data_IF_083360844094
#
_entry.id   IF_083360844094
#
_cell.length_a   1.000
_cell.length_b   1.000
_cell.length_c   1.000
_cell.angle_alpha   90.00
_cell.angle_beta   90.00
_cell.angle_gamma   90.00
#
_symmetry.space_group_name_H-M   'P 1'
#
loop_
_entity.id
_entity.type
_entity.pdbx_description
1 polymer ?
#
# COMPACT_ATOMS: atom_id res chain seq x y z
N UNK A 1 9.43 6.52 -13.67
CA UNK A 1 8.65 5.10 -13.93
C UNK A 1 8.11 4.49 -12.94
N UNK A 2 8.66 3.76 -11.58
CA UNK A 2 7.58 3.25 -10.63
C UNK A 2 6.62 4.08 -9.91
N UNK A 3 6.85 5.22 -9.58
CA UNK A 3 6.31 6.46 -9.20
C UNK A 3 4.59 6.45 -10.22
N UNK A 4 5.51 6.48 -11.19
CA UNK A 4 4.37 6.80 -12.78
C UNK A 4 3.33 5.58 -12.53
N UNK A 5 3.94 4.26 -11.97
CA UNK A 5 3.13 3.13 -12.89
C UNK A 5 2.45 2.84 -11.26
N UNK A 6 2.52 3.10 -10.06
CA UNK A 6 1.68 3.38 -8.60
C UNK A 6 0.77 4.13 -8.62
N UNK A 7 0.88 5.06 -9.79
CA UNK A 7 -0.24 6.32 -9.56
C UNK A 7 -0.92 6.09 -10.92
N UNK A 8 -0.57 5.59 -12.06
CA UNK A 8 -1.31 5.18 -13.13
C UNK A 8 -2.54 4.47 -12.50
N UNK A 9 -2.19 3.35 -11.92
CA UNK A 9 -2.98 2.28 -11.29
C UNK A 9 -4.02 2.46 -10.23
N UNK A 10 -3.77 3.30 -9.30
CA UNK A 10 -4.11 4.10 -8.27
C UNK A 10 -5.38 4.96 -9.18
N UNK A 11 -5.01 6.39 -10.07
CA UNK A 11 -6.23 6.90 -10.66
C UNK A 11 -6.76 5.72 -11.47
N UNK A 12 -6.74 4.71 -11.90
CA UNK A 12 -7.75 3.93 -12.51
C UNK A 12 -8.44 3.44 -11.82
N UNK A 13 -8.55 2.93 -10.89
CA UNK A 13 -8.63 1.96 -9.55
C UNK A 13 -10.23 3.00 -9.19
N UNK A 14 -11.18 2.51 -10.15
CA UNK A 14 -13.01 2.69 -10.39
C UNK A 14 -13.78 2.40 -9.00
N UNK A 15 -13.52 1.12 -8.81
CA UNK A 15 -14.62 0.03 -8.19
C UNK A 15 -13.80 -0.90 -7.42
N UNK A 16 -14.34 -1.34 -6.25
CA UNK A 16 -14.13 -1.85 -5.00
C UNK A 16 -13.17 -3.26 -5.27
N UNK A 17 -13.36 -3.86 -6.34
CA UNK A 17 -12.29 -4.93 -6.68
C UNK A 17 -11.10 -4.54 -7.24
N UNK A 18 -11.27 -3.31 -7.95
CA UNK A 18 -10.09 -2.72 -9.05
C UNK A 18 -9.11 -2.32 -7.32
N UNK A 19 -9.94 -2.07 -6.13
CA UNK A 19 -9.12 -1.38 -4.51
C UNK A 19 -8.26 -3.20 -4.02
N UNK A 20 -9.09 -4.22 -4.56
CA UNK A 20 -8.79 -5.44 -3.64
C UNK A 20 -7.44 -6.36 -4.65
N UNK A 21 -7.26 -5.65 -5.46
CA UNK A 21 -6.12 -6.12 -6.36
C UNK A 21 -4.46 -4.97 -6.16
N UNK A 22 -5.64 -3.95 -5.90
CA UNK A 22 -4.22 -2.85 -5.94
C UNK A 22 -2.78 -3.05 -5.35
N UNK A 23 -3.27 -4.10 -3.97
CA UNK A 23 -1.40 -4.37 -3.27
C UNK A 23 -0.85 -5.46 -4.18
N UNK A 24 -1.78 -6.60 -4.80
CA UNK A 24 -0.92 -7.38 -5.82
C UNK A 24 -0.35 -6.55 -6.87
N UNK A 25 -0.76 -6.03 -7.61
CA UNK A 25 -0.24 -4.49 -8.15
C UNK A 25 1.30 -4.07 -7.50
N UNK A 26 1.12 -3.77 -6.81
CA UNK A 26 2.22 -2.46 -5.63
C UNK A 26 2.94 -3.93 -5.31
N UNK A 27 3.25 -5.32 -5.11
CA UNK A 27 3.95 -5.92 -4.82
C UNK A 27 4.58 -6.64 -6.05
N UNK A 28 3.70 -6.20 -7.13
CA UNK A 28 5.09 -6.51 -8.19
C UNK A 28 5.78 -5.69 -8.79
N UNK A 29 5.39 -4.39 -8.24
CA UNK A 29 6.41 -3.36 -8.80
C UNK A 29 7.66 -2.94 -7.93
N UNK A 30 6.84 -3.58 -6.43
CA UNK A 30 8.46 -3.76 -5.12
C UNK A 30 8.67 -4.99 -5.17
N UNK A 31 8.57 -6.04 -6.12
CA UNK A 31 9.53 -7.16 -6.45
C UNK A 31 10.41 -6.85 -7.59
N UNK A 32 10.35 -5.89 -8.65
CA UNK A 32 11.51 -5.23 -9.44
C UNK A 32 12.23 -4.43 -8.50
N UNK A 33 11.76 -3.74 -7.78
CA UNK A 33 12.64 -2.31 -6.93
C UNK A 33 12.36 -2.88 -5.18
N UNK A 34 12.76 -3.64 -4.72
CA UNK A 34 12.81 -3.97 -3.25
C UNK A 34 13.42 -2.99 -2.35
N UNK A 35 14.43 -2.27 -2.51
CA UNK A 35 14.40 -0.98 -2.18
C UNK A 35 14.03 0.16 -1.93
N UNK A 36 13.28 0.25 -2.45
CA UNK A 36 11.73 1.22 -2.60
C UNK A 36 10.98 1.05 -1.50
N UNK A 37 10.47 0.00 -0.93
CA UNK A 37 10.04 -0.35 0.37
C UNK A 37 10.65 0.24 1.14
N UNK A 38 12.12 0.45 1.42
CA UNK A 38 12.92 0.82 2.64
C UNK A 38 12.87 2.23 2.65
N UNK A 39 12.79 2.67 1.27
CA UNK A 39 12.95 4.27 0.94
C UNK A 39 11.33 5.24 1.35
N UNK A 40 10.36 4.49 0.92
CA UNK A 40 9.06 4.64 1.17
C UNK A 40 8.90 5.14 2.87
N UNK A 41 8.68 4.04 3.57
CA UNK A 41 9.21 3.84 4.89
C UNK A 41 10.22 4.51 5.43
N UNK A 42 10.94 4.66 5.38
CA UNK A 42 11.73 6.15 5.63
C UNK A 42 11.68 7.63 5.47
N UNK A 43 10.86 7.66 4.34
CA UNK A 43 10.46 9.23 3.96
C UNK A 43 9.19 9.34 4.67
N UNK A 44 8.23 8.48 5.09
CA UNK A 44 7.40 8.55 5.90
C UNK A 44 8.19 8.66 7.38
N UNK A 45 9.08 8.28 7.77
CA UNK A 45 9.48 8.52 9.30
C UNK A 45 10.20 10.01 9.37
N UNK A 46 10.43 10.90 8.80
CA UNK A 46 11.00 12.03 8.70
C UNK A 46 11.96 12.76 9.08
N UNK A 47 12.72 12.18 8.32
CA UNK A 47 14.21 12.77 7.75
C UNK A 47 14.08 13.82 6.95
N UNK A 48 13.35 14.80 7.34
CA UNK A 48 12.89 15.74 6.30
C UNK A 48 13.98 16.63 5.78
N UNK A 49 15.32 16.72 6.50
CA UNK A 49 16.41 17.21 5.74
C UNK A 49 16.96 17.11 4.24
N UNK A 50 17.09 15.68 4.06
CA UNK A 50 17.80 15.38 2.85
C UNK A 50 16.80 15.88 1.67
N UNK A 51 16.96 16.27 1.12
CA UNK A 51 16.56 16.73 -0.87
C UNK A 51 15.69 15.39 -1.34
N UNK A 52 16.44 14.38 -1.60
CA UNK A 52 15.86 13.41 -1.46
C UNK A 52 14.67 12.42 -0.82
N UNK A 53 14.36 12.80 0.68
CA UNK A 53 13.32 11.98 1.65
C UNK A 53 12.05 12.93 0.97
N UNK A 54 12.70 14.39 0.67
CA UNK A 54 11.58 15.56 0.77
C UNK A 54 10.77 15.29 -0.91
N UNK A 55 11.48 14.76 -2.08
CA UNK A 55 10.83 14.42 -2.95
C UNK A 55 10.13 13.00 -2.93
N UNK A 56 10.75 11.89 -2.28
CA UNK A 56 9.55 10.97 -2.04
C UNK A 56 8.43 11.03 -0.73
N UNK A 57 8.78 12.41 0.18
CA UNK A 57 7.22 12.41 1.16
C UNK A 57 6.69 13.03 0.37
N UNK A 58 6.65 13.93 -0.54
CA UNK A 58 5.63 14.97 -1.43
C UNK A 58 5.09 13.91 -2.50
N UNK A 59 6.00 13.17 -3.05
CA UNK A 59 5.18 11.98 -3.83
C UNK A 59 4.19 10.83 -2.93
N UNK A 60 4.54 10.60 -2.03
CA UNK A 60 4.19 9.83 -1.15
C UNK A 60 2.57 10.11 -0.67
N UNK A 61 2.79 11.85 -0.34
CA UNK A 61 1.32 12.35 0.27
C UNK A 61 0.32 12.79 -1.08
N UNK A 62 0.99 12.90 -2.24
CA UNK A 62 0.33 12.86 -3.29
C UNK A 62 -0.66 11.44 -3.51
N UNK A 63 0.19 10.72 -3.65
CA UNK A 63 -0.44 9.07 -3.79
C UNK A 63 -1.32 8.90 -2.42
N UNK A 64 -1.53 9.20 -1.68
CA UNK A 64 -2.60 8.80 -0.46
C UNK A 64 -3.73 9.91 -0.73
N UNK A 65 -3.45 10.98 -0.93
CA UNK A 65 -4.21 12.09 -1.43
C UNK A 65 -5.44 11.43 -2.67
N UNK A 66 -4.30 11.07 -3.24
CA UNK A 66 -5.46 10.26 -4.17
C UNK A 66 -6.24 8.96 -4.06
N UNK A 67 -5.49 7.98 -3.41
CA UNK A 67 -6.11 6.86 -2.85
C UNK A 67 -7.37 7.18 -1.47
N UNK A 68 -7.17 8.46 -1.25
CA UNK A 68 -8.79 9.19 0.02
C UNK A 68 -9.35 9.68 -0.98
N UNK A 69 -9.04 9.97 -2.03
CA UNK A 69 -10.08 11.01 -3.47
C UNK A 69 -10.77 9.74 -3.73
N UNK A 70 -10.39 8.72 -3.89
CA UNK A 70 -11.38 7.50 -4.88
C UNK A 70 -11.60 6.84 -3.82
N UNK A 71 -11.09 5.99 -2.96
CA UNK A 71 -11.97 5.30 -1.58
C UNK A 71 -13.31 5.93 -1.14
N UNK A 72 -13.49 7.81 -1.28
CA UNK A 72 -14.51 8.43 -1.00
C UNK A 72 -15.33 7.90 -1.90
N UNK A 73 -15.21 8.07 -3.06
CA UNK A 73 -16.21 8.10 -4.13
C UNK A 73 -16.97 5.80 -4.17
N UNK A 74 -16.26 5.15 -3.63
CA UNK A 74 -16.58 4.44 -3.02
C UNK A 74 -17.57 4.13 -1.78
N UNK A 75 -17.30 4.50 -0.72
CA UNK A 75 -17.50 4.46 0.12
C UNK A 75 -18.79 5.49 0.55
N UNK A 76 -19.09 6.58 -0.39
CA UNK A 76 -20.36 7.15 -0.36
C UNK A 76 -21.30 6.96 -0.35
N UNK A 77 -21.85 5.58 -1.08
CA UNK A 77 -22.85 4.91 -1.41
C UNK A 77 -23.45 4.17 -0.48
N UNK A 78 -22.75 3.92 0.82
CA UNK A 78 -23.16 2.45 2.10
C UNK A 78 -23.33 3.20 3.13
N UNK A 79 -22.27 4.27 3.69
CA UNK A 79 -22.17 4.49 5.55
C UNK A 79 -23.01 5.85 5.56
N UNK A 80 -23.88 5.69 7.33
CA UNK A 80 -24.41 6.67 7.50
C UNK A 80 -23.63 7.40 8.93
N UNK A 81 -22.07 7.04 9.16
CA UNK A 81 -21.57 7.61 9.55
C UNK A 81 -20.94 8.86 9.93
N UNK A 82 -20.72 9.69 10.94
CA UNK A 82 -20.55 11.36 10.49
C UNK A 82 -19.16 11.31 9.37
N UNK A 83 -19.37 12.13 8.79
CA UNK A 83 -18.43 12.01 7.76
C UNK A 83 -16.75 12.21 8.28
N UNK A 84 -16.36 12.86 9.31
CA UNK A 84 -15.00 12.87 10.09
C UNK A 84 -14.89 11.40 10.78
N UNK A 85 -15.38 10.50 10.96
CA UNK A 85 -15.38 9.36 11.41
C UNK A 85 -14.88 8.25 10.00
N UNK A 86 -15.80 8.35 9.10
CA UNK A 86 -15.41 8.22 7.66
C UNK A 86 -13.85 7.64 7.42
N UNK A 87 -13.82 9.05 6.93
CA UNK A 87 -12.35 9.85 6.51
C UNK A 87 -11.09 9.02 7.31
N UNK A 88 -11.45 9.33 9.07
CA UNK A 88 -10.07 8.84 9.10
C UNK A 88 -10.23 7.29 9.56
N UNK A 89 -10.95 6.32 9.49
CA UNK A 89 -11.10 5.09 9.21
C UNK A 89 -10.46 4.86 7.68
N UNK A 90 -10.60 5.76 6.36
CA UNK A 90 -10.36 5.48 5.18
C UNK A 90 -8.84 5.79 5.14
N UNK A 91 -8.60 6.48 5.55
CA UNK A 91 -7.10 6.90 6.05
C UNK A 91 -6.29 6.12 7.02
N UNK A 92 -7.08 5.76 7.99
CA UNK A 92 -6.40 4.25 8.49
C UNK A 92 -6.24 3.21 7.66
N UNK A 93 -7.12 2.66 6.87
CA UNK A 93 -7.26 1.46 6.06
C UNK A 93 -6.22 1.59 5.11
N UNK A 94 -6.10 2.84 4.21
CA UNK A 94 -4.67 3.38 3.61
C UNK A 94 -3.27 2.92 3.90
N UNK A 95 -3.15 3.84 5.25
CA UNK A 95 -1.78 3.28 6.10
C UNK A 95 -1.66 1.89 5.82
N UNK A 96 -2.77 0.97 6.42
CA UNK A 96 -2.64 -0.79 6.83
C UNK A 96 -2.36 -0.73 5.55
N UNK A 97 -2.92 -1.07 4.32
CA UNK A 97 -2.29 -1.37 3.06
C UNK A 97 -0.71 -0.99 2.56
N UNK A 98 -0.87 0.35 2.65
CA UNK A 98 0.51 0.90 2.28
C UNK A 98 1.72 -0.13 3.57
N UNK A 99 1.36 -0.50 4.74
CA UNK A 99 2.59 -0.81 5.64
C UNK A 99 2.64 -2.37 5.47
N UNK A 100 1.43 -3.36 5.37
CA UNK A 100 1.30 -4.55 4.88
C UNK A 100 2.15 -4.97 3.29
N UNK A 101 1.97 -4.32 2.47
CA UNK A 101 2.87 -4.34 1.16
C UNK A 101 4.12 -3.78 1.39
N UNK A 102 4.81 -2.92 2.08
CA UNK A 102 5.71 -2.31 2.24
C UNK A 102 6.59 -3.29 2.96
N UNK A 103 6.36 -3.51 3.98
CA UNK A 103 6.68 -4.31 5.42
C UNK A 103 7.19 -5.66 5.08
N UNK A 104 6.36 -6.51 3.75
CA UNK A 104 6.90 -7.93 3.15
C UNK A 104 8.23 -7.46 3.52
N UNK A 105 8.37 -6.69 2.40
CA UNK A 105 9.54 -6.23 1.59
C UNK A 105 11.48 -6.34 2.63
N UNK A 106 10.58 -5.78 3.92
CA UNK A 106 11.42 -5.32 5.08
C UNK A 106 11.95 -6.46 6.07
N UNK A 107 10.85 -7.78 5.50
CA UNK A 107 11.23 -8.70 6.77
C UNK A 107 11.78 -9.76 5.86
N UNK A 108 12.72 -9.88 5.50
CA UNK A 108 13.72 -10.99 4.43
C UNK A 108 14.22 -11.06 6.06
N UNK A 109 15.15 -10.43 7.05
CA UNK A 109 15.96 -11.05 8.10
C UNK A 109 14.96 -12.39 9.26
N UNK A 110 13.48 -11.48 9.06
CA UNK A 110 12.56 -12.15 9.93
C UNK A 110 12.14 -13.18 9.54
N UNK A 111 11.78 -13.54 8.15
CA UNK A 111 11.02 -14.46 7.45
C UNK A 111 12.12 -15.58 7.28
N UNK A 112 13.81 -15.66 7.54
CA UNK A 112 15.08 -16.33 7.19
C UNK A 112 15.14 -16.76 8.99
N UNK A 113 14.71 -16.48 9.53
CA UNK A 113 14.95 -17.03 11.50
C UNK A 113 13.38 -17.87 11.30
N UNK A 114 12.03 -17.47 10.98
CA UNK A 114 11.22 -18.37 11.16
C UNK A 114 11.16 -19.76 10.14
N UNK A 115 11.69 -19.84 9.13
CA UNK A 115 11.42 -20.76 7.68
C UNK A 115 12.37 -21.17 6.82
N UNK A 116 13.84 -20.28 6.71
CA UNK A 116 14.19 -20.86 6.32
C UNK A 116 14.22 -20.41 4.94
N UNK A 117 14.46 -19.29 4.12
CA UNK A 117 14.51 -18.78 2.64
C UNK A 117 14.59 -17.72 2.34
N UNK A 118 13.92 -17.84 0.62
CA UNK A 118 13.93 -15.99 0.41
C UNK A 118 12.46 -15.93 0.33
N UNK A 119 12.46 -14.78 1.12
CA UNK A 119 10.99 -13.91 0.49
C UNK A 119 10.42 -13.68 -0.29
N UNK A 120 11.50 -13.80 -1.73
CA UNK A 120 11.68 -13.31 -3.00
C UNK A 120 10.53 -14.25 -3.93
N UNK A 121 10.91 -15.52 -3.13
CA UNK A 121 10.64 -16.81 -3.59
C UNK A 121 9.09 -16.81 -4.77
N UNK A 122 8.93 -16.77 -5.64
CA UNK A 122 7.59 -16.86 -6.50
C UNK A 122 6.83 -17.22 -5.53
N UNK A 123 7.29 -18.55 -5.15
CA UNK A 123 5.56 -19.12 -4.47
C UNK A 123 5.28 -18.45 -2.97
N UNK A 124 6.52 -18.20 -2.25
CA UNK A 124 6.12 -16.71 -1.04
C UNK A 124 5.69 -15.60 -1.77
N UNK A 125 5.99 -15.23 -2.50
CA UNK A 125 5.29 -14.02 -3.06
C UNK A 125 4.11 -14.09 -3.33
N UNK A 126 3.46 -15.36 -4.20
CA UNK A 126 1.91 -16.13 -4.55
C UNK A 126 1.47 -16.07 -3.11
N UNK A 127 1.90 -16.90 -1.94
CA UNK A 127 1.16 -16.81 -0.72
C UNK A 127 0.89 -15.50 -0.40
N UNK A 128 2.06 -14.44 -0.17
CA UNK A 128 1.70 -13.31 0.30
C UNK A 128 0.89 -12.13 -0.87
N UNK A 129 0.50 -12.33 -2.20
CA UNK A 129 -1.09 -11.91 -2.71
C UNK A 129 -1.86 -12.74 -2.61
N UNK A 130 -2.12 -13.78 -2.13
CA UNK A 130 -3.18 -14.47 -2.04
C UNK A 130 -3.75 -13.44 -0.13
N UNK A 131 -2.64 -13.39 0.56
CA UNK A 131 -2.90 -12.85 1.71
C UNK A 131 -3.97 -11.22 1.95
N UNK A 132 -2.77 -11.23 0.83
CA UNK A 132 -3.19 -9.39 0.84
C UNK A 132 -4.50 -9.26 0.44
N UNK A 133 -5.14 -9.80 -0.86
CA UNK A 133 -6.33 -10.23 -1.19
C UNK A 133 -7.31 -10.59 -0.03
N UNK A 134 -7.24 -11.24 0.78
CA UNK A 134 -8.09 -11.48 1.81
C UNK A 134 -8.28 -10.93 3.26
N UNK A 135 -7.02 -10.22 3.36
CA UNK A 135 -7.36 -9.22 4.04
C UNK A 135 -7.78 -7.92 4.13
N UNK A 136 -7.36 -7.26 2.46
CA UNK A 136 -7.74 -6.59 2.02
C UNK A 136 -8.93 -6.25 1.62
N UNK A 137 -9.90 -7.47 1.15
CA UNK A 137 -11.01 -7.47 0.70
C UNK A 137 -12.02 -7.80 1.97
N UNK A 138 -11.57 -8.18 3.36
CA UNK A 138 -12.54 -7.95 5.13
C UNK A 138 -12.01 -6.66 5.19
N UNK A 139 -11.11 -5.64 5.02
CA UNK A 139 -11.25 -4.33 5.62
C UNK A 139 -12.27 -3.55 4.84
N UNK A 140 -12.12 -3.66 3.86
CA UNK A 140 -13.19 -2.88 2.57
C UNK A 140 -14.79 -3.29 2.77
N UNK A 141 -14.92 -4.69 3.38
CA UNK A 141 -16.20 -5.19 3.05
C UNK A 141 -17.00 -5.41 5.23
N UNK A 142 -17.29 -4.13 5.55
CA UNK A 142 -17.74 -3.84 6.77
C UNK A 142 -18.69 -4.02 6.71
#
# INVERSE_FOLDING_TARGET
>A
PMAEAMQAHIAQAAHLRDYTELPSIITDLLLEHPQMAALFQQALRGDADSLGNKLVAAWLETLFDQGMQSLQHIGSAENTETGEANRATMAINLIAMFNITTGYFLSQRAFASLAEGNLHDPDNIARQKRLLHKVIRAMLIN
#
